data_IF_688437869966
#
_entry.id   IF_688437869966
#
_cell.length_a   1.000
_cell.length_b   1.000
_cell.length_c   1.000
_cell.angle_alpha   90.00
_cell.angle_beta   90.00
_cell.angle_gamma   90.00
#
_symmetry.space_group_name_H-M   'P 1'
#
loop_
_entity.id
_entity.type
_entity.pdbx_description
1 polymer ?
#
# COMPACT_ATOMS: atom_id res chain seq x y z
N UNK A 1 -13.27 4.03 0.45
CA UNK A 1 -12.25 2.73 1.00
C UNK A 1 -11.25 3.81 1.19
N UNK A 2 -10.31 3.42 2.22
CA UNK A 2 -8.86 4.27 3.19
C UNK A 2 -8.19 2.63 3.26
N UNK A 3 -7.24 2.83 2.77
CA UNK A 3 -5.99 1.68 3.65
C UNK A 3 -5.74 1.66 4.62
N UNK A 4 -5.24 1.09 5.48
CA UNK A 4 -4.63 1.24 6.80
C UNK A 4 -3.20 1.25 6.82
N UNK A 5 -2.17 2.00 7.75
CA UNK A 5 -0.76 2.20 7.76
C UNK A 5 -0.03 1.79 8.58
N UNK A 6 -0.86 1.98 9.62
CA UNK A 6 0.22 1.61 10.76
C UNK A 6 1.21 0.53 10.87
N UNK A 7 2.03 -0.26 10.99
CA UNK A 7 3.09 -1.15 11.62
C UNK A 7 2.49 -2.08 13.01
N UNK A 8 2.54 -1.26 13.72
CA UNK A 8 2.25 -1.89 15.02
C UNK A 8 0.41 -2.05 15.42
N UNK A 9 0.04 -1.27 14.72
CA UNK A 9 -1.85 -2.01 14.75
C UNK A 9 -1.70 -3.37 13.89
N UNK A 10 -1.03 -3.21 12.74
CA UNK A 10 -1.24 -4.25 11.90
C UNK A 10 -0.52 -5.91 12.69
N UNK A 11 0.25 -5.92 13.51
CA UNK A 11 0.50 -7.42 14.34
C UNK A 11 -0.58 -7.57 15.26
N UNK A 12 -1.03 -6.27 15.91
CA UNK A 12 -2.33 -6.35 17.18
C UNK A 12 -3.31 -7.07 15.99
N UNK A 13 -3.98 -6.44 15.05
CA UNK A 13 -4.94 -6.81 14.62
C UNK A 13 -4.66 -6.86 12.73
N UNK A 14 -4.03 -8.55 12.13
CA UNK A 14 -3.85 -8.49 11.12
C UNK A 14 -5.12 -8.68 10.12
N UNK A 15 -5.57 -9.21 10.87
CA UNK A 15 -7.40 -9.98 10.39
C UNK A 15 -8.00 -8.13 9.97
N UNK A 16 -8.01 -7.43 10.18
CA UNK A 16 -8.30 -6.12 9.74
C UNK A 16 -7.44 -5.33 8.79
N UNK A 17 -6.43 -5.64 8.59
CA UNK A 17 -5.46 -5.39 7.35
C UNK A 17 -5.82 -5.79 6.41
N UNK A 18 -5.75 -7.35 6.41
CA UNK A 18 -6.00 -8.27 5.27
C UNK A 18 -7.40 -7.76 4.81
N UNK A 19 -8.71 -7.24 5.75
CA UNK A 19 -10.01 -7.84 5.09
C UNK A 19 -10.01 -5.79 4.73
N UNK A 20 -9.04 -4.98 4.79
CA UNK A 20 -9.23 -3.52 4.76
C UNK A 20 -8.78 -3.65 3.43
N UNK A 21 -7.04 -3.89 3.32
CA UNK A 21 -6.33 -3.51 2.42
C UNK A 21 -6.76 -4.43 0.82
N UNK A 22 -6.94 -5.71 1.32
CA UNK A 22 -6.51 -6.86 0.19
C UNK A 22 -8.06 -6.41 -0.23
N UNK A 23 -9.04 -7.22 0.62
CA UNK A 23 -10.87 -7.80 0.57
C UNK A 23 -11.40 -6.08 0.22
N UNK A 24 -11.26 -5.41 0.60
CA UNK A 24 -11.66 -3.85 -0.24
C UNK A 24 -11.81 -3.38 -1.23
N UNK A 25 -10.03 -4.13 -1.65
CA UNK A 25 -9.17 -3.44 -2.47
C UNK A 25 -9.79 -4.11 -3.43
N UNK A 26 -9.86 -5.92 -3.69
CA UNK A 26 -10.31 -5.96 -4.38
C UNK A 26 -11.49 -5.71 -5.38
N UNK A 27 -12.37 -5.44 -4.02
CA UNK A 27 -14.56 -4.78 -4.22
C UNK A 27 -13.72 -3.73 -4.84
N UNK A 28 -13.12 -2.88 -4.44
CA UNK A 28 -12.61 -1.80 -5.17
C UNK A 28 -12.48 -1.73 -6.95
N UNK A 29 -11.39 -3.21 -7.17
CA UNK A 29 -10.93 -3.62 -8.67
C UNK A 29 -12.14 -4.28 -9.56
N UNK A 30 -12.92 -4.71 -8.67
CA UNK A 30 -14.11 -5.32 -9.47
C UNK A 30 -15.42 -3.94 -9.80
N UNK A 31 -15.22 -3.09 -8.88
CA UNK A 31 -16.13 -1.69 -8.87
C UNK A 31 -15.70 -0.95 -10.09
N UNK A 32 -14.36 -0.88 -10.44
CA UNK A 32 -13.42 -0.31 -11.56
C UNK A 32 -13.59 -0.65 -12.90
N UNK A 33 -13.65 -2.27 -12.83
CA UNK A 33 -14.20 -2.72 -14.07
C UNK A 33 -15.90 -2.80 -14.32
N UNK A 34 -16.65 -2.82 -13.46
CA UNK A 34 -17.75 -2.76 -13.96
C UNK A 34 -18.27 -1.66 -14.21
N UNK A 35 -17.28 -0.04 -14.21
CA UNK A 35 -17.45 1.02 -14.19
C UNK A 35 -16.83 1.28 -15.52
N UNK A 36 -16.23 0.55 -15.83
CA UNK A 36 -14.95 0.76 -17.08
C UNK A 36 -13.73 1.63 -16.94
N UNK A 37 -13.35 2.21 -15.20
CA UNK A 37 -12.08 2.30 -15.02
C UNK A 37 -11.25 1.68 -15.32
N UNK A 38 -10.25 2.17 -16.34
CA UNK A 38 -9.03 1.31 -16.44
C UNK A 38 -7.68 1.87 -15.93
N UNK A 39 -7.94 2.29 -14.88
CA UNK A 39 -6.25 3.40 -14.74
C UNK A 39 -6.13 3.42 -12.98
N UNK A 40 -5.15 2.94 -12.64
CA UNK A 40 -5.31 3.32 -11.27
C UNK A 40 -3.44 3.79 -10.58
N UNK A 41 -3.65 4.44 -9.81
CA UNK A 41 -2.05 4.61 -9.25
C UNK A 41 -2.35 3.75 -7.79
N UNK A 42 -1.45 2.91 -7.15
CA UNK A 42 -1.44 2.46 -5.96
C UNK A 42 -0.25 3.02 -4.91
N UNK A 43 -0.99 3.44 -3.81
CA UNK A 43 0.21 4.00 -3.06
C UNK A 43 0.26 2.39 -2.06
N UNK A 44 1.94 1.59 -2.52
CA UNK A 44 2.65 1.03 -1.71
C UNK A 44 3.04 1.21 -0.49
N UNK A 45 4.23 0.69 -0.25
CA UNK A 45 5.63 0.93 1.20
C UNK A 45 6.77 0.22 0.50
N UNK A 46 7.74 1.06 1.05
CA UNK A 46 9.23 0.39 1.18
C UNK A 46 8.92 -1.13 2.49
N UNK A 47 8.07 -1.30 3.25
CA UNK A 47 8.02 -2.22 4.23
C UNK A 47 7.75 -3.50 3.11
N UNK A 48 7.28 -3.85 1.63
CA UNK A 48 7.00 -4.73 1.03
C UNK A 48 8.44 -5.93 0.82
N UNK A 49 9.75 -4.94 1.26
CA UNK A 49 11.05 -5.17 0.44
C UNK A 49 11.32 -6.21 2.25
N UNK A 50 10.88 -5.62 3.29
CA UNK A 50 11.68 -6.64 4.72
C UNK A 50 12.89 -5.85 5.44
N UNK A 51 13.48 -6.63 5.75
CA UNK A 51 14.77 -6.47 5.91
C UNK A 51 15.95 -5.97 4.93
N UNK A 52 16.26 -5.17 4.68
CA UNK A 52 17.58 -4.92 3.48
C UNK A 52 18.68 -5.66 3.49
N UNK A 53 18.64 -6.28 2.27
CA UNK A 53 19.81 -6.71 1.59
C UNK A 53 21.30 -6.02 1.52
N UNK A 54 20.51 -5.27 0.78
CA UNK A 54 21.63 -3.63 0.41
C UNK A 54 20.84 -2.09 0.02
N UNK A 55 21.87 -1.24 0.54
CA UNK A 55 21.36 -0.38 0.21
C UNK A 55 22.52 0.56 -0.72
N UNK A 56 21.68 1.55 -1.46
CA UNK A 56 20.30 1.66 -1.88
C UNK A 56 19.30 1.06 -1.97
N UNK A 57 17.92 0.83 -1.88
CA UNK A 57 17.34 -0.51 -2.07
C UNK A 57 16.75 -0.10 -2.98
N UNK A 58 16.71 -0.60 -4.46
CA UNK A 58 16.29 -0.36 -5.95
C UNK A 58 14.68 -1.76 -6.07
N UNK A 59 13.88 -1.18 -6.94
CA UNK A 59 12.77 -2.36 -6.93
C UNK A 59 12.82 -3.17 -7.48
N UNK A 60 14.33 -4.46 -7.44
CA UNK A 60 14.30 -5.16 -7.88
C UNK A 60 15.34 -6.22 -6.41
N UNK A 61 14.88 -5.30 -5.21
CA UNK A 61 15.08 -6.32 -4.09
C UNK A 61 14.27 -7.12 -3.92
N UNK A 62 14.37 -7.57 -3.19
CA UNK A 62 13.66 -8.99 -2.52
C UNK A 62 12.33 -8.20 -1.30
N UNK A 63 11.49 -8.99 -2.00
CA UNK A 63 10.03 -8.75 -1.30
C UNK A 63 9.79 -9.53 -0.09
N UNK A 64 10.42 -9.33 1.04
CA UNK A 64 9.89 -10.06 1.83
C UNK A 64 9.62 -9.48 3.23
N UNK A 65 8.13 -9.08 3.24
CA UNK A 65 7.69 -7.93 4.21
C UNK A 65 7.72 -8.84 5.67
N UNK A 66 8.42 -8.48 6.48
CA UNK A 66 8.45 -8.80 8.15
C UNK A 66 7.02 -9.01 8.68
N UNK A 67 6.27 -7.70 8.77
CA UNK A 67 4.79 -7.76 9.04
C UNK A 67 3.06 -7.65 8.43
N UNK A 68 2.50 -7.63 8.72
CA UNK A 68 1.02 -7.81 8.31
C UNK A 68 0.48 -6.78 7.52
N UNK A 69 1.18 -5.80 7.52
CA UNK A 69 1.20 -4.41 6.86
C UNK A 69 1.52 -4.66 5.55
N UNK A 70 2.78 -4.81 5.91
CA UNK A 70 3.77 -5.19 4.36
C UNK A 70 3.54 -5.93 3.21
N UNK A 71 2.65 -7.26 4.42
CA UNK A 71 1.87 -8.51 3.68
C UNK A 71 0.93 -8.00 2.79
N UNK A 72 0.14 -7.04 3.15
CA UNK A 72 -1.26 -7.32 2.79
C UNK A 72 -0.92 -6.11 1.65
N UNK A 73 -0.04 -4.82 1.49
CA UNK A 73 0.38 -4.11 0.25
C UNK A 73 1.26 -5.34 -0.82
N UNK A 74 1.99 -5.70 -0.16
CA UNK A 74 2.01 -6.69 -1.48
C UNK A 74 1.43 -7.46 -1.96
N UNK A 75 0.39 -8.24 -0.79
CA UNK A 75 -0.65 -8.91 -1.76
C UNK A 75 -1.48 -8.53 -2.88
N UNK A 76 -1.80 -6.56 -2.18
CA UNK A 76 -2.00 -6.23 -3.32
C UNK A 76 -1.59 -5.42 -4.20
N UNK A 77 -0.50 -5.68 -4.58
CA UNK A 77 0.32 -5.35 -5.64
C UNK A 77 0.05 -6.67 -6.41
N UNK A 78 0.17 -7.42 -6.07
CA UNK A 78 -0.04 -9.08 -7.19
C UNK A 78 -1.34 -9.06 -7.67
N UNK A 79 -2.64 -8.62 -6.84
CA UNK A 79 -3.63 -8.61 -7.63
C UNK A 79 -3.86 -7.82 -8.79
N UNK A 80 -3.14 -6.94 -8.06
CA UNK A 80 -2.83 -5.66 -9.95
C UNK A 80 -2.26 -5.70 -10.47
N UNK A 81 -1.04 -6.32 -10.67
CA UNK A 81 -0.07 -7.27 -11.46
C UNK A 81 -0.90 -8.23 -12.26
N UNK A 82 -1.87 -9.43 -11.52
CA UNK A 82 -2.45 -10.00 -12.03
C UNK A 82 -3.58 -9.78 -13.23
N UNK A 83 -4.38 -9.03 -12.29
CA UNK A 83 -5.21 -8.13 -12.90
C UNK A 83 -4.82 -7.22 -14.17
N UNK A 84 -3.81 -6.67 -14.25
CA UNK A 84 -3.21 -6.04 -15.42
C UNK A 84 -2.75 -6.71 -16.49
N UNK A 85 -2.17 -8.43 -16.20
CA UNK A 85 -2.20 -8.84 -17.14
C UNK A 85 -3.11 -9.40 -18.39
N UNK A 86 -4.63 -9.29 -17.35
CA UNK A 86 -5.59 -9.40 -18.55
C UNK A 86 -6.06 -8.27 -19.42
N UNK A 87 -5.17 -7.54 -19.62
CA UNK A 87 -5.41 -5.97 -20.26
C UNK A 87 -6.78 -5.40 -19.36
N UNK A 88 -7.22 -5.27 -18.71
CA UNK A 88 -8.50 -4.17 -18.27
C UNK A 88 -7.72 -3.39 -17.42
N UNK A 89 -6.77 -3.37 -16.94
CA UNK A 89 -6.28 -2.27 -16.38
C UNK A 89 -4.89 -2.10 -16.01
N UNK A 90 -4.60 -0.98 -16.51
CA UNK A 90 -3.35 -0.13 -16.19
C UNK A 90 -2.66 -0.05 -14.57
N UNK A 91 -1.69 -0.26 -14.13
CA UNK A 91 -1.71 -0.49 -12.24
C UNK A 91 -0.20 0.36 -12.43
N UNK A 92 0.37 1.06 -11.76
CA UNK A 92 1.07 2.07 -10.73
C UNK A 92 1.55 1.75 -9.73
N UNK A 93 2.44 1.13 -8.77
CA UNK A 93 2.87 0.94 -7.77
C UNK A 93 3.88 1.49 -7.20
N UNK A 94 3.45 3.02 -6.30
CA UNK A 94 4.57 3.73 -5.50
C UNK A 94 5.04 3.37 -4.04
N UNK A 95 6.10 2.52 -3.93
CA UNK A 95 6.47 2.04 -2.67
C UNK A 95 7.13 3.63 -2.19
N UNK A 96 6.34 3.88 -1.20
CA UNK A 96 7.16 5.35 -0.82
C UNK A 96 7.72 5.09 0.86
N UNK A 97 8.78 5.63 1.05
CA UNK A 97 9.49 5.26 1.96
C UNK A 97 8.38 6.18 3.59
N UNK A 98 9.43 6.80 3.86
CA UNK A 98 8.50 8.00 4.86
C UNK A 98 8.03 8.64 4.42
N UNK A 99 7.07 9.52 4.87
CA UNK A 99 6.81 10.77 3.97
C UNK A 99 6.79 11.79 5.70
N UNK A 100 7.02 12.78 5.17
CA UNK A 100 6.92 14.02 6.63
C UNK A 100 6.66 15.09 5.32
N UNK A 101 6.07 16.17 6.74
CA UNK A 101 6.21 17.56 5.94
C UNK A 101 4.44 18.36 6.28
N UNK A 102 4.27 19.20 5.60
CA UNK A 102 2.83 19.74 5.14
C UNK A 102 2.78 20.64 4.39
N UNK A 103 1.89 20.93 4.32
CA UNK A 103 1.38 22.35 3.00
C UNK A 103 1.97 23.18 3.25
N UNK A 104 2.66 24.16 2.67
CA UNK A 104 3.58 25.31 2.79
C UNK A 104 3.09 26.57 3.28
N UNK A 105 1.54 26.40 3.07
CA UNK A 105 1.27 27.74 4.07
C UNK A 105 0.56 27.24 5.42
N UNK A 106 0.55 25.80 5.45
CA UNK A 106 0.13 25.54 7.01
C UNK A 106 -1.43 25.11 6.96
N UNK A 107 -1.92 24.90 5.60
CA UNK A 107 -3.46 24.67 5.79
C UNK A 107 -3.54 22.97 5.61
N UNK A 108 -2.83 22.48 5.61
CA UNK A 108 -2.57 20.75 5.84
C UNK A 108 -1.31 20.36 6.01
N UNK A 109 -1.69 18.91 6.92
CA UNK A 109 -0.47 18.31 7.43
C UNK A 109 -0.97 17.22 7.67
N UNK A 110 -0.42 16.34 8.51
CA UNK A 110 -0.85 15.10 8.98
C UNK A 110 -1.43 14.92 9.84
N UNK A 111 -2.71 14.72 10.56
CA UNK A 111 -2.86 14.45 11.97
C UNK A 111 -3.69 13.16 12.16
N UNK A 112 -2.79 12.13 12.83
CA UNK A 112 -2.41 11.03 13.30
C UNK A 112 -2.46 11.37 15.04
N UNK A 113 -3.56 10.51 15.49
CA UNK A 113 -3.86 10.41 16.91
C UNK A 113 -3.73 9.13 17.44
N UNK A 114 -2.64 8.24 18.26
CA UNK A 114 -0.96 9.13 17.98
C UNK A 114 -0.59 9.31 16.85
N UNK A 115 0.48 10.10 17.05
CA UNK A 115 1.57 10.85 15.50
C UNK A 115 2.37 9.25 15.93
N UNK A 116 2.29 8.75 14.28
CA UNK A 116 2.79 7.42 13.93
C UNK A 116 4.75 7.84 14.28
N UNK A 117 5.44 8.71 13.95
CA UNK A 117 6.37 9.30 13.04
C UNK A 117 7.12 9.91 14.12
N UNK A 118 7.29 10.31 15.28
CA UNK A 118 7.49 10.35 17.24
C UNK A 118 9.36 9.73 16.82
#
# INVERSE_FOLDING_TARGET
FAGLLSVADSVADPLAYYRTNVVKGVALLEAMQAAGVRDIVFSSTCAVYGVPVRVPIDEEHPKDPINPYGATKLAFERALADVSRTGTLRTVALRYFNAAGGHPDGSLGEDHRPEEHV
#
